data_IF_268950059837
#
_entry.id   IF_268950059837
#
_cell.length_a   1.000
_cell.length_b   1.000
_cell.length_c   1.000
_cell.angle_alpha   90.00
_cell.angle_beta   90.00
_cell.angle_gamma   90.00
#
_symmetry.space_group_name_H-M   'P 1'
#
loop_
_entity.id
_entity.type
_entity.pdbx_description
1 polymer ?
#
# COMPACT_ATOMS: atom_id res chain seq x y z
N UNK A 1 8.61 0.39 -8.35
CA UNK A 1 9.55 0.52 -7.76
C UNK A 1 10.97 0.75 -8.50
N UNK A 2 11.96 1.42 -7.30
CA UNK A 2 13.33 1.37 -7.91
C UNK A 2 13.82 -0.17 -7.55
N UNK A 3 13.76 -0.78 -6.37
CA UNK A 3 14.23 -1.77 -5.98
C UNK A 3 13.43 -2.48 -5.44
N UNK A 4 14.16 -3.84 -4.22
CA UNK A 4 12.94 -4.99 -3.83
C UNK A 4 12.09 -4.12 -2.36
N UNK A 5 13.50 -3.43 -1.92
CA UNK A 5 12.66 -2.30 -0.69
C UNK A 5 11.49 -1.79 -0.78
N UNK A 6 11.27 -1.35 -1.94
CA UNK A 6 10.18 -1.32 -2.32
C UNK A 6 8.50 -1.56 -2.79
N UNK A 7 9.16 -3.23 -3.03
CA UNK A 7 7.89 -4.23 -3.03
C UNK A 7 6.44 -3.47 -2.82
N UNK A 8 6.13 -3.47 -1.34
CA UNK A 8 5.29 -3.14 -1.15
C UNK A 8 3.88 -1.78 -1.39
N UNK A 9 5.04 -1.25 -2.55
CA UNK A 9 4.15 -0.24 -3.67
C UNK A 9 3.41 -0.75 -4.67
N UNK A 10 3.86 -1.87 -5.05
CA UNK A 10 3.13 -2.85 -6.14
C UNK A 10 2.33 -3.77 -5.28
N UNK A 11 2.72 -4.06 -4.25
CA UNK A 11 1.71 -5.65 -3.82
C UNK A 11 0.41 -5.05 -2.98
N UNK A 12 1.32 -4.23 -1.98
CA UNK A 12 0.13 -3.40 -1.52
C UNK A 12 -0.95 -2.32 -1.42
N UNK A 13 -0.01 -1.76 -2.92
CA UNK A 13 -1.64 -1.36 -3.82
C UNK A 13 -2.00 -1.53 -4.31
N UNK A 14 -1.74 -2.85 -5.02
CA UNK A 14 -2.49 -3.79 -6.15
C UNK A 14 -4.01 -4.57 -5.37
N UNK A 15 -3.01 -4.77 -3.91
CA UNK A 15 -4.02 -5.24 -2.95
C UNK A 15 -4.83 -4.27 -2.12
N UNK A 16 -5.06 -2.96 -2.15
CA UNK A 16 -5.74 -2.10 -1.89
C UNK A 16 -6.65 -1.67 -3.12
N UNK A 17 -6.12 -1.65 -4.72
CA UNK A 17 -7.49 -1.68 -5.68
C UNK A 17 -7.91 -2.69 -6.06
N UNK A 18 -7.32 -3.95 -5.68
CA UNK A 18 -8.22 -4.75 -5.51
C UNK A 18 -9.53 -4.98 -5.34
N UNK A 19 -9.82 -4.43 -3.61
CA UNK A 19 -10.86 -4.20 -3.35
C UNK A 19 -11.71 -2.79 -3.28
N UNK A 20 -10.96 -1.56 -3.79
CA UNK A 20 -11.72 -0.81 -4.21
C UNK A 20 -12.21 -0.65 -5.56
N UNK A 21 -11.72 -1.31 -6.67
CA UNK A 21 -12.47 -2.11 -7.95
C UNK A 21 -13.70 -3.00 -7.81
N UNK A 22 -13.49 -4.02 -6.55
CA UNK A 22 -14.50 -5.04 -6.43
C UNK A 22 -15.59 -4.14 -5.76
N UNK A 23 -15.36 -3.00 -4.32
CA UNK A 23 -16.45 -2.58 -4.13
C UNK A 23 -16.93 -1.68 -4.92
N UNK A 24 -16.65 -0.85 -5.96
CA UNK A 24 -17.84 -0.03 -7.15
C UNK A 24 -18.39 -0.85 -7.53
N UNK A 25 -18.37 -1.99 -8.07
CA UNK A 25 -18.78 -2.84 -9.21
C UNK A 25 -19.79 -3.73 -8.37
N UNK A 26 -19.14 -4.24 -7.17
CA UNK A 26 -20.48 -5.00 -6.77
C UNK A 26 -20.79 -4.44 -5.17
N UNK A 27 -21.43 -3.06 -4.82
CA UNK A 27 -20.83 -2.72 -3.28
C UNK A 27 -21.89 -3.40 -2.65
N UNK A 28 -23.06 -4.14 -2.78
CA UNK A 28 -23.59 -5.32 -1.92
C UNK A 28 -23.06 -6.16 -1.05
N UNK A 29 -22.13 -6.60 -2.23
CA UNK A 29 -20.84 -7.61 -1.36
C UNK A 29 -20.26 -7.57 0.04
N UNK A 30 -20.05 -6.22 0.45
CA UNK A 30 -19.58 -5.16 1.61
C UNK A 30 -17.95 -6.09 1.77
N UNK A 31 -17.25 -5.74 0.67
CA UNK A 31 -15.90 -6.30 0.37
C UNK A 31 -15.24 -5.90 1.32
N UNK A 32 -15.21 -4.61 2.02
CA UNK A 32 -14.16 -3.45 3.25
C UNK A 32 -14.71 -4.23 4.40
N UNK A 33 -15.54 -5.07 4.39
CA UNK A 33 -15.56 -5.58 6.22
C UNK A 33 -15.16 -7.08 5.84
N UNK A 34 -15.09 -7.67 4.43
CA UNK A 34 -13.95 -8.90 5.03
C UNK A 34 -12.62 -8.12 4.84
N UNK A 35 -12.35 -7.40 4.39
CA UNK A 35 -10.97 -6.58 4.34
C UNK A 35 -10.79 -6.42 5.68
N UNK A 36 -11.40 -6.02 6.69
CA UNK A 36 -11.31 -5.97 8.07
C UNK A 36 -11.25 -7.25 8.56
N UNK A 37 -12.00 -8.01 8.70
CA UNK A 37 -12.20 -9.20 9.66
C UNK A 37 -11.23 -10.20 8.85
N UNK A 38 -10.92 -10.51 8.22
CA UNK A 38 -10.44 -11.82 7.57
C UNK A 38 -8.98 -11.90 6.59
N UNK A 39 -9.51 -11.01 6.13
CA UNK A 39 -7.98 -11.44 4.81
C UNK A 39 -7.08 -10.62 4.47
N UNK A 40 -6.97 -9.69 5.25
CA UNK A 40 -6.15 -8.36 5.20
C UNK A 40 -5.65 -7.68 6.59
N UNK A 41 -6.57 -6.95 7.20
CA UNK A 41 -6.19 -5.87 8.64
C UNK A 41 -6.03 -6.63 9.28
N UNK A 42 -6.84 -7.74 10.06
CA UNK A 42 -6.54 -8.92 10.91
C UNK A 42 -5.50 -9.20 10.86
N UNK A 43 -5.33 -9.70 9.41
CA UNK A 43 -4.20 -10.98 9.29
C UNK A 43 -2.63 -9.74 9.42
N UNK A 44 -2.84 -8.88 9.21
CA UNK A 44 -1.73 -8.16 9.24
C UNK A 44 -1.31 -7.63 10.81
N UNK A 45 -2.38 -7.09 11.30
CA UNK A 45 -2.25 -7.03 13.01
C UNK A 45 -1.26 -8.10 13.62
N UNK A 46 -2.30 -9.23 13.00
CA UNK A 46 -1.20 -10.91 13.80
C UNK A 46 -0.45 -11.36 13.83
N UNK A 47 0.33 -10.83 12.54
CA UNK A 47 1.62 -11.30 11.90
C UNK A 47 2.51 -9.74 12.05
N UNK A 48 1.96 -9.35 12.44
CA UNK A 48 2.55 -7.86 13.23
C UNK A 48 2.97 -7.45 14.42
N UNK A 49 2.26 -7.99 15.16
CA UNK A 49 2.32 -8.67 16.65
C UNK A 49 3.47 -9.39 17.04
N UNK A 50 3.76 -10.12 16.27
CA UNK A 50 5.20 -11.39 16.39
C UNK A 50 6.44 -10.42 16.30
N UNK A 51 7.26 -11.30 17.16
CA UNK A 51 8.66 -10.93 17.30
C UNK A 51 9.46 -11.24 16.17
N UNK A 52 9.24 -12.13 15.05
CA UNK A 52 9.65 -12.62 13.98
C UNK A 52 8.45 -11.46 12.83
N UNK A 53 8.28 -10.46 12.60
CA UNK A 53 7.43 -9.09 11.82
C UNK A 53 8.71 -8.65 11.54
N UNK A 54 8.65 -7.91 10.42
CA UNK A 54 9.51 -6.65 9.99
C UNK A 54 8.66 -5.33 9.80
N UNK A 55 9.53 -4.15 9.61
CA UNK A 55 9.11 -3.44 8.62
C UNK A 55 8.46 -3.67 7.30
N UNK A 56 7.63 -2.81 6.84
CA UNK A 56 7.03 -3.12 5.45
C UNK A 56 8.30 -2.75 4.35
N UNK A 57 9.43 -1.68 4.93
CA UNK A 57 10.74 -1.32 4.07
C UNK A 57 11.67 -2.65 4.59
N UNK A 58 11.87 -3.41 3.71
CA UNK A 58 12.83 -4.57 4.26
C UNK A 58 14.32 -4.12 3.54
N UNK A 59 15.19 -4.05 3.97
CA UNK A 59 16.82 -3.79 2.80
C UNK A 59 17.10 -5.06 2.58
N UNK A 60 16.68 -5.40 1.27
CA UNK A 60 16.99 -6.13 -0.21
C UNK A 60 18.60 -6.04 -0.23
N UNK A 61 19.43 -6.83 -0.29
CA UNK A 61 20.80 -6.84 -0.77
C UNK A 61 20.71 -7.79 -1.91
N UNK A 62 20.74 -9.13 -2.38
CA UNK A 62 20.42 -9.60 -3.44
C UNK A 62 19.16 -10.19 -3.56
N UNK A 63 18.46 -10.08 -5.19
CA UNK A 63 17.35 -10.53 -5.25
C UNK A 63 16.82 -12.17 -4.66
N UNK A 64 17.73 -13.19 -4.09
CA UNK A 64 17.42 -14.23 -3.92
C UNK A 64 16.62 -14.37 -2.51
N UNK A 65 16.92 -12.86 -1.51
CA UNK A 65 15.87 -12.69 -0.44
C UNK A 65 14.60 -12.35 -0.70
N UNK A 66 13.92 -12.16 -1.90
CA UNK A 66 12.89 -11.24 -2.46
C UNK A 66 11.76 -12.58 -1.58
N UNK A 67 11.99 -13.80 -2.05
CA UNK A 67 11.12 -14.66 -1.19
C UNK A 67 10.76 -14.57 -0.27
N UNK A 68 11.58 -14.17 0.61
CA UNK A 68 11.18 -13.90 1.75
C UNK A 68 10.23 -12.22 2.34
N UNK A 69 10.25 -11.40 1.57
CA UNK A 69 9.26 -10.55 1.73
C UNK A 69 8.02 -10.28 0.84
N UNK A 70 7.81 -11.71 -0.24
CA UNK A 70 6.14 -11.92 -0.36
C UNK A 70 5.44 -12.55 0.42
N UNK A 71 5.35 -11.64 1.82
CA UNK A 71 4.72 -11.98 2.65
C UNK A 71 3.30 -11.33 2.95
N UNK A 72 2.90 -11.67 4.33
CA UNK A 72 1.86 -10.86 4.97
C UNK A 72 1.61 -9.54 5.26
N UNK A 73 3.21 -9.02 5.58
CA UNK A 73 3.22 -7.75 6.04
C UNK A 73 3.34 -6.66 4.25
N UNK A 74 4.30 -7.47 3.33
CA UNK A 74 4.26 -6.42 2.20
C UNK A 74 2.61 -6.24 1.82
N UNK A 75 1.86 -7.58 1.77
CA UNK A 75 0.67 -7.39 0.89
C UNK A 75 -0.49 -6.74 2.34
N UNK A 76 -0.82 -7.55 2.97
CA UNK A 76 -1.86 -7.28 3.63
C UNK A 76 -2.06 -5.75 5.06
N UNK A 77 -0.23 -5.22 5.33
CA UNK A 77 -0.45 -4.28 6.05
C UNK A 77 0.04 -3.36 5.11
N UNK A 78 0.90 -3.59 3.92
CA UNK A 78 0.75 -2.34 3.08
C UNK A 78 -0.47 -2.02 2.43
N UNK A 79 -1.43 -2.75 1.96
CA UNK A 79 -3.09 -2.47 2.01
C UNK A 79 -3.41 -1.57 2.80
N UNK A 80 -3.01 -2.09 4.69
CA UNK A 80 -4.03 -1.15 5.40
C UNK A 80 -3.39 -0.14 5.75
N UNK A 81 -2.18 0.31 5.57
CA UNK A 81 -1.78 1.64 5.40
C UNK A 81 -1.90 2.47 4.16
N UNK A 82 -2.22 1.93 2.99
CA UNK A 82 -2.95 2.57 1.79
C UNK A 82 -4.20 2.88 2.25
N UNK A 83 -4.56 1.95 2.96
CA UNK A 83 -6.36 2.51 2.77
C UNK A 83 -6.93 3.21 3.96
N UNK A 84 -5.42 3.24 5.46
CA UNK A 84 -5.80 4.51 6.27
C UNK A 84 -5.17 5.89 5.66
N UNK A 85 -4.63 5.79 4.92
CA UNK A 85 -4.19 7.17 4.30
C UNK A 85 -4.79 7.78 3.27
N UNK A 86 -5.48 6.86 2.25
CA UNK A 86 -6.46 7.26 1.71
C UNK A 86 -7.95 8.10 2.48
N UNK A 87 -8.17 7.37 3.71
CA UNK A 87 -8.78 7.86 4.14
C UNK A 87 -8.85 9.07 5.35
N UNK A 88 -7.17 9.33 5.62
CA UNK A 88 -6.45 10.17 6.42
C UNK A 88 -6.64 11.50 5.44
N UNK A 89 -5.92 11.32 3.89
CA UNK A 89 -5.98 12.45 3.25
C UNK A 89 -7.02 12.71 2.38
N UNK A 90 -8.13 11.87 2.43
CA UNK A 90 -9.19 11.81 1.63
C UNK A 90 -9.60 11.19 0.19
N UNK A 91 -10.40 10.36 0.01
CA UNK A 91 -10.38 9.80 -1.35
C UNK A 91 -10.21 10.32 -2.35
N UNK A 92 -10.76 11.51 -2.64
CA UNK A 92 -10.79 11.92 -4.15
C UNK A 92 -9.11 12.94 -4.14
N UNK A 93 -8.71 13.04 -3.08
CA UNK A 93 -6.90 13.74 -2.89
C UNK A 93 -6.40 12.71 -3.21
N UNK A 94 -6.37 11.67 -2.50
CA UNK A 94 -5.67 10.57 -2.60
C UNK A 94 -5.97 9.77 -4.55
N UNK A 95 -6.57 10.34 -4.84
CA UNK A 95 -7.16 9.58 -6.41
C UNK A 95 -6.17 10.29 -7.17
N UNK A 96 -6.13 12.41 -6.78
CA UNK A 96 -5.63 12.77 -7.82
C UNK A 96 -3.91 12.47 -7.15
N UNK A 97 -3.70 12.57 -6.19
CA UNK A 97 -2.14 12.13 -5.90
C UNK A 97 -1.60 11.10 -6.53
N UNK A 98 -2.88 10.19 -6.59
CA UNK A 98 -2.07 8.97 -7.36
C UNK A 98 -1.76 8.97 -8.84
N UNK A 99 -2.89 9.70 -9.15
CA UNK A 99 -2.51 10.12 -10.48
C UNK A 99 -1.62 10.87 -11.18
N UNK A 100 -0.88 11.56 -10.27
CA UNK A 100 0.41 12.65 -10.50
C UNK A 100 1.20 11.79 -10.29
N UNK A 101 1.18 10.76 -9.41
CA UNK A 101 2.41 9.97 -9.13
C UNK A 101 2.37 9.19 -10.55
N UNK A 102 1.35 8.18 -11.03
CA UNK A 102 1.55 7.52 -12.05
C UNK A 102 2.21 8.23 -12.99
N UNK A 103 1.55 9.32 -13.25
CA UNK A 103 1.78 10.04 -14.45
C UNK A 103 3.45 10.40 -14.89
N UNK A 104 4.04 10.86 -13.41
CA UNK A 104 5.22 11.44 -13.40
C UNK A 104 6.22 10.24 -13.24
N UNK A 105 5.89 9.34 -13.17
CA UNK A 105 6.98 7.90 -12.85
C UNK A 105 6.13 7.09 -13.85
N UNK A 106 5.62 7.40 -15.06
CA UNK A 106 5.34 6.50 -16.56
C UNK A 106 6.75 6.22 -16.85
N UNK A 107 6.66 4.95 -17.31
CA UNK A 107 7.54 4.17 -18.12
C UNK A 107 8.83 4.55 -17.20
N UNK A 108 8.64 4.33 -15.72
CA UNK A 108 10.03 4.86 -15.22
C UNK A 108 9.64 3.93 -13.83
N UNK A 109 10.72 4.00 -12.94
CA UNK A 109 10.91 3.89 -11.08
C UNK A 109 10.73 4.58 -10.40
N UNK A 110 10.21 4.64 -9.42
CA UNK A 110 9.66 5.39 -8.27
C UNK A 110 10.26 4.86 -6.97
N UNK A 111 10.18 5.55 -5.90
CA UNK A 111 10.45 4.94 -4.52
C UNK A 111 9.23 5.42 -3.27
N UNK A 112 9.19 4.88 -2.60
CA UNK A 112 8.64 4.84 -1.14
C UNK A 112 8.05 6.47 -1.16
N UNK A 113 9.22 7.44 -1.13
CA UNK A 113 9.11 9.01 -0.76
C UNK A 113 8.63 9.53 -1.98
N UNK A 114 8.41 9.45 -3.20
CA UNK A 114 8.05 9.50 -4.40
C UNK A 114 6.23 9.56 -4.14
N UNK A 115 5.88 8.29 -3.65
CA UNK A 115 4.74 8.19 -3.83
C UNK A 115 3.88 9.28 -2.56
N UNK A 116 4.80 9.32 -1.31
CA UNK A 116 4.36 10.47 -0.51
C UNK A 116 4.29 12.21 -0.83
N UNK A 117 5.42 12.69 -2.14
CA UNK A 117 5.39 13.93 -2.02
C UNK A 117 3.95 14.04 -2.89
N UNK A 118 4.31 12.66 -3.40
CA UNK A 118 2.63 13.48 -4.77
C UNK A 118 1.26 13.08 -3.85
N UNK A 119 1.55 12.38 -2.78
CA UNK A 119 -0.26 13.03 -1.86
C UNK A 119 0.30 14.21 -1.31
N UNK A 120 1.01 14.10 -0.43
CA UNK A 120 1.59 15.70 -0.03
C UNK A 120 0.66 16.68 -1.02
N UNK A 121 1.33 16.67 -2.21
CA UNK A 121 1.59 17.89 -3.65
C UNK A 121 -0.18 17.89 -3.38
N UNK A 122 -0.64 16.81 -3.95
CA UNK A 122 -2.44 16.49 -4.17
C UNK A 122 -3.54 17.04 -2.83
N UNK A 123 -2.88 16.99 -1.45
CA UNK A 123 -3.69 17.00 -0.47
C UNK A 123 -3.78 17.96 0.29
N UNK A 124 -1.95 18.58 -0.08
CA UNK A 124 -1.97 19.68 1.15
C UNK A 124 -1.51 19.12 2.81
N UNK A 125 -1.63 18.46 3.10
CA UNK A 125 -1.49 17.32 4.42
C UNK A 125 -0.42 16.47 4.23
N UNK A 126 0.58 16.69 5.41
CA UNK A 126 2.10 16.53 5.85
C UNK A 126 2.18 15.07 5.73
N UNK A 127 2.37 14.10 5.00
CA UNK A 127 2.48 12.54 5.25
C UNK A 127 3.59 12.22 4.89
N UNK A 128 4.92 12.79 5.12
CA UNK A 128 6.28 12.23 5.54
C UNK A 128 5.91 12.80 6.93
N UNK A 129 6.85 12.29 7.84
CA UNK A 129 7.17 12.37 9.04
C UNK A 129 9.13 13.60 9.58
#
# INVERSE_FOLDING_TARGET
>A
MEWWTELWLNEGFARFMEFEAVHDIFPEWNVWGSFVQDITLATAMKKDAMESSHPIEVVVHHPDEVDQIFDVISYAKGASVIRMLANFIGIDKFYVGMHNYLTNFAYGNAKTVDLWHALEAASGTKVLF
#
